data_IF_884290251283
#
_entry.id   IF_884290251283
#
_cell.length_a   1.000
_cell.length_b   1.000
_cell.length_c   1.000
_cell.angle_alpha   90.00
_cell.angle_beta   90.00
_cell.angle_gamma   90.00
#
_symmetry.space_group_name_H-M   'P 1'
#
loop_
_entity.id
_entity.type
_entity.pdbx_description
1 polymer ?
#
# COMPACT_ATOMS: atom_id res chain seq x y z
N UNK A 1 18.62 -7.92 -10.73
CA UNK A 1 19.62 -6.32 -10.69
C UNK A 1 18.75 -5.35 -9.66
N UNK A 2 20.16 -5.06 -9.11
CA UNK A 2 19.69 -3.95 -7.61
C UNK A 2 18.69 -2.81 -8.44
N UNK A 3 17.97 -2.49 -7.27
CA UNK A 3 16.78 -1.45 -7.36
C UNK A 3 17.56 -0.58 -6.45
N UNK A 4 17.99 0.92 -7.00
CA UNK A 4 18.18 1.99 -6.23
C UNK A 4 16.94 2.87 -5.85
N UNK A 5 17.18 3.56 -4.81
CA UNK A 5 16.21 4.44 -4.19
C UNK A 5 15.82 5.36 -4.90
N UNK A 6 14.40 6.03 -5.16
CA UNK A 6 14.51 6.72 -5.87
C UNK A 6 14.90 8.33 -5.36
N UNK A 7 15.11 8.64 -3.60
CA UNK A 7 15.28 9.73 -2.93
C UNK A 7 16.41 10.03 -3.28
N UNK A 8 16.59 11.33 -3.18
CA UNK A 8 18.07 11.80 -3.94
C UNK A 8 19.34 11.88 -2.46
N UNK A 9 20.02 11.35 -2.87
CA UNK A 9 21.48 11.21 -2.15
C UNK A 9 20.92 10.00 -0.63
N UNK A 10 19.92 9.03 -1.41
CA UNK A 10 20.08 7.93 -0.61
C UNK A 10 20.96 6.86 -1.59
N UNK A 11 21.49 6.15 -1.03
CA UNK A 11 22.63 4.96 -1.59
C UNK A 11 21.87 3.93 -1.40
N UNK A 12 20.73 3.74 -0.81
CA UNK A 12 20.16 1.91 -0.43
C UNK A 12 19.69 1.11 -1.79
N UNK A 13 20.02 0.27 -2.15
CA UNK A 13 19.08 -0.62 -2.67
C UNK A 13 18.97 -2.14 -2.30
N UNK A 14 18.10 -2.73 -2.97
CA UNK A 14 17.33 -3.58 -3.16
C UNK A 14 16.86 -4.69 -3.90
N UNK A 15 16.69 -6.13 -3.88
CA UNK A 15 16.30 -6.75 -4.89
C UNK A 15 15.26 -7.32 -4.51
N UNK A 16 14.78 -7.98 -5.92
CA UNK A 16 13.53 -8.38 -6.44
C UNK A 16 13.31 -9.61 -6.26
N UNK A 17 13.06 -10.32 -5.42
CA UNK A 17 11.41 -10.50 -5.01
C UNK A 17 11.51 -9.82 -3.47
N UNK A 18 12.99 -9.50 -2.37
CA UNK A 18 13.03 -9.23 -1.30
C UNK A 18 12.55 -7.63 -0.95
N UNK A 19 12.13 -7.29 -1.93
CA UNK A 19 11.39 -5.99 -1.29
C UNK A 19 10.53 -5.39 -0.60
N UNK A 20 9.65 -6.86 -1.05
CA UNK A 20 8.43 -6.93 0.14
C UNK A 20 9.04 -7.17 1.83
N UNK A 21 9.99 -8.08 1.95
CA UNK A 21 10.44 -8.34 2.91
C UNK A 21 11.10 -7.06 3.45
N UNK A 22 11.74 -6.52 2.90
CA UNK A 22 12.50 -5.05 3.21
C UNK A 22 11.47 -3.93 3.83
N UNK A 23 10.14 -4.19 3.39
CA UNK A 23 9.28 -3.01 3.47
C UNK A 23 9.35 -1.68 2.04
N UNK A 24 9.74 -2.10 1.42
CA UNK A 24 10.44 -1.19 0.00
C UNK A 24 8.90 -1.03 -1.04
N UNK A 25 8.75 0.07 -1.44
CA UNK A 25 7.56 0.18 -2.22
C UNK A 25 8.27 0.32 -3.60
N UNK A 26 7.97 0.20 -4.67
CA UNK A 26 7.96 -0.01 -6.28
C UNK A 26 6.86 0.21 -6.53
N UNK A 27 6.58 1.64 -7.52
CA UNK A 27 5.79 2.60 -8.38
C UNK A 27 5.61 1.34 -9.36
N UNK A 28 4.95 1.10 -10.45
CA UNK A 28 4.99 0.29 -11.40
C UNK A 28 4.01 1.35 -12.51
N UNK A 29 3.94 2.86 -12.56
CA UNK A 29 3.30 3.91 -13.37
C UNK A 29 4.69 4.98 -12.67
N UNK A 30 4.20 5.94 -14.38
CA UNK A 30 4.81 7.02 -14.33
C UNK A 30 6.44 6.44 -14.74
N UNK A 31 7.43 7.11 -13.88
CA UNK A 31 8.61 7.29 -13.84
C UNK A 31 9.23 5.50 -13.42
N UNK A 32 8.21 4.81 -12.88
CA UNK A 32 8.79 3.47 -12.35
C UNK A 32 9.82 3.98 -11.06
N UNK A 33 9.23 4.71 -10.14
CA UNK A 33 10.10 5.29 -8.99
C UNK A 33 10.08 3.64 -7.80
N UNK A 34 10.85 3.33 -7.32
CA UNK A 34 11.29 2.77 -5.96
C UNK A 34 11.96 3.52 -4.94
N UNK A 35 11.57 2.84 -3.16
CA UNK A 35 11.56 3.62 -2.17
C UNK A 35 12.17 2.40 -1.15
N UNK A 36 13.42 2.57 -0.40
CA UNK A 36 13.88 1.62 0.07
C UNK A 36 12.90 2.33 1.69
N UNK A 37 12.81 1.14 2.75
CA UNK A 37 11.45 1.55 3.85
C UNK A 37 11.66 2.91 4.38
N UNK A 38 12.58 3.39 4.72
CA UNK A 38 12.87 4.78 5.25
C UNK A 38 12.44 5.65 4.30
N UNK A 39 12.27 6.11 3.59
CA UNK A 39 11.58 6.42 2.11
C UNK A 39 10.35 6.22 1.62
N UNK A 40 9.87 5.04 1.39
CA UNK A 40 8.48 4.87 1.40
C UNK A 40 7.52 5.60 1.48
N UNK A 41 6.65 5.85 0.59
CA UNK A 41 5.59 6.98 0.89
C UNK A 41 4.66 6.35 1.87
N UNK A 42 4.16 6.86 2.69
CA UNK A 42 3.41 6.60 3.76
C UNK A 42 1.67 7.16 3.95
N UNK A 43 0.92 7.20 4.12
CA UNK A 43 -0.54 7.29 3.90
C UNK A 43 -0.72 8.38 4.81
N UNK A 44 -0.94 9.44 4.25
CA UNK A 44 -1.35 10.89 4.93
C UNK A 44 -2.65 11.00 5.58
N UNK A 45 -3.29 9.83 6.13
CA UNK A 45 -4.54 9.54 6.69
C UNK A 45 -4.18 8.90 8.19
N UNK A 46 -4.65 10.27 9.25
CA UNK A 46 -4.85 10.10 10.53
C UNK A 46 -5.61 8.89 10.87
N UNK A 47 -5.25 7.84 11.57
CA UNK A 47 -5.72 6.62 11.29
C UNK A 47 -6.42 7.03 12.77
N UNK A 48 -7.25 7.05 13.09
CA UNK A 48 -8.35 7.17 14.20
C UNK A 48 -7.78 5.79 15.18
N UNK A 49 -7.59 6.40 16.48
CA UNK A 49 -7.44 4.73 17.32
C UNK A 49 -8.31 4.37 17.89
N UNK A 50 -9.44 4.08 17.05
CA UNK A 50 -10.59 3.12 17.62
C UNK A 50 -10.29 1.90 17.46
N UNK A 51 -10.77 0.72 18.17
CA UNK A 51 -10.93 -0.72 18.51
C UNK A 51 -10.24 -1.56 17.34
N UNK A 52 -9.82 -2.35 17.07
CA UNK A 52 -9.09 -3.55 16.62
C UNK A 52 -10.00 -3.56 15.17
N UNK A 53 -9.22 -2.89 13.91
CA UNK A 53 -9.92 -3.14 12.75
C UNK A 53 -9.61 -4.32 11.86
N UNK A 54 -10.82 -4.73 11.16
CA UNK A 54 -10.75 -6.22 10.60
C UNK A 54 -10.26 -5.84 8.74
N UNK A 55 -9.86 -6.62 7.93
CA UNK A 55 -9.69 -6.69 6.83
C UNK A 55 -10.63 -6.68 5.82
N UNK A 56 -11.12 -5.99 5.07
CA UNK A 56 -12.63 -6.53 4.18
C UNK A 56 -12.77 -7.33 3.13
N UNK A 57 -11.31 -7.88 3.08
CA UNK A 57 -10.85 -9.29 2.15
C UNK A 57 -11.16 -10.67 2.27
N UNK A 58 -9.64 -10.38 4.03
CA UNK A 58 -10.31 -11.48 4.68
C UNK A 58 -10.73 -12.23 5.54
N UNK A 59 -11.42 -11.12 6.18
CA UNK A 59 -12.42 -10.94 7.55
C UNK A 59 -10.79 -11.14 8.95
N UNK A 60 -9.64 -10.91 8.19
CA UNK A 60 -9.22 -10.97 9.80
C UNK A 60 -8.69 -9.52 10.26
N UNK A 61 -7.60 -9.93 11.63
CA UNK A 61 -7.44 -8.37 12.36
C UNK A 61 -6.01 -7.62 11.42
N UNK A 62 -5.93 -6.70 11.21
CA UNK A 62 -5.20 -5.26 11.43
C UNK A 62 -4.64 -5.13 12.30
N UNK A 63 -3.70 -5.65 12.50
CA UNK A 63 -2.56 -5.35 13.60
C UNK A 63 -2.39 -4.49 13.57
N UNK A 64 -1.52 -3.71 12.97
CA UNK A 64 -0.85 -2.46 13.15
C UNK A 64 -0.77 -1.52 11.43
N UNK A 65 -2.21 -0.31 11.94
CA UNK A 65 -2.45 0.07 10.90
C UNK A 65 -1.53 1.54 10.11
N UNK A 66 -0.77 1.65 11.38
CA UNK A 66 0.11 2.63 10.40
C UNK A 66 1.31 1.76 9.70
N UNK A 67 1.62 0.94 9.75
CA UNK A 67 2.60 -0.31 9.12
C UNK A 67 2.29 -0.55 7.34
N UNK A 68 3.66 -0.91 6.92
CA UNK A 68 3.68 -1.21 5.96
C UNK A 68 2.29 -2.39 5.19
N UNK A 69 2.34 -3.44 6.19
CA UNK A 69 1.48 -4.23 5.72
C UNK A 69 0.00 -3.68 6.26
N UNK A 70 -0.46 -2.72 6.12
CA UNK A 70 -1.48 -2.15 5.92
C UNK A 70 -2.02 -1.24 5.58
N UNK A 71 -3.50 -0.81 5.11
CA UNK A 71 -3.27 0.21 4.29
C UNK A 71 -5.12 1.02 4.34
N UNK A 72 -5.63 1.82 4.59
CA UNK A 72 -7.41 2.49 4.92
C UNK A 72 -7.61 3.29 3.59
N UNK A 73 -8.55 2.65 3.04
CA UNK A 73 -9.36 4.10 2.01
C UNK A 73 -9.08 5.49 2.31
N UNK A 74 -8.35 6.15 1.68
CA UNK A 74 -8.40 7.68 1.71
C UNK A 74 -9.79 8.42 2.12
N UNK A 75 -10.60 7.95 1.43
CA UNK A 75 -12.09 8.94 0.79
C UNK A 75 -12.87 8.53 2.08
N UNK A 76 -13.05 6.78 2.34
CA UNK A 76 -13.44 6.96 4.00
C UNK A 76 -13.09 6.82 5.04
N UNK A 77 -11.81 6.50 5.28
CA UNK A 77 -10.86 6.44 6.52
C UNK A 77 -11.50 5.35 7.41
N UNK A 78 -12.68 4.51 6.80
CA UNK A 78 -13.17 3.06 7.36
C UNK A 78 -12.84 1.92 6.66
N UNK A 79 -12.38 1.73 5.80
CA UNK A 79 -12.16 0.27 5.28
C UNK A 79 -10.23 0.05 5.28
N UNK A 80 -10.25 -0.96 6.29
CA UNK A 80 -8.97 -1.66 6.81
C UNK A 80 -8.70 -2.26 5.56
N UNK A 81 -7.38 -2.86 5.18
CA UNK A 81 -7.14 -3.52 4.08
C UNK A 81 -5.41 -3.94 4.40
N UNK A 82 -5.38 -6.00 4.74
CA UNK A 82 -3.91 -6.12 4.38
C UNK A 82 -3.31 -5.45 3.02
N UNK A 83 -2.15 -5.17 3.03
CA UNK A 83 -1.76 -4.74 1.97
C UNK A 83 -1.25 -6.11 0.74
N UNK A 84 -1.26 -7.22 1.39
CA UNK A 84 -1.00 -8.71 0.75
C UNK A 84 -2.27 -9.00 0.11
N UNK A 85 -3.45 -8.78 0.71
CA UNK A 85 -5.15 -8.94 -0.14
C UNK A 85 -5.24 -7.88 -0.64
N UNK A 86 -5.11 -6.52 -0.88
CA UNK A 86 -5.13 -5.58 -1.47
C UNK A 86 -4.42 -5.76 -3.05
N UNK A 87 -2.91 -6.30 -2.65
CA UNK A 87 -2.08 -6.79 -3.88
C UNK A 87 -2.82 -8.06 -4.19
N UNK A 88 -3.28 -9.07 -4.04
CA UNK A 88 -3.43 -10.37 -4.38
C UNK A 88 -5.07 -9.75 -5.22
N UNK A 89 -6.37 -9.00 -4.49
CA UNK A 89 -7.35 -8.28 -5.47
C UNK A 89 -6.78 -7.64 -6.75
N UNK A 90 -5.31 -6.56 -6.74
CA UNK A 90 -5.22 -6.12 -7.68
C UNK A 90 -4.74 -7.08 -9.08
N UNK A 91 -4.12 -8.11 -8.71
CA UNK A 91 -3.31 -8.82 -9.64
C UNK A 91 -5.00 -9.77 -10.16
N UNK A 92 -6.05 -10.24 -9.84
CA UNK A 92 -7.28 -10.98 -10.07
C UNK A 92 -8.29 -9.94 -10.64
N UNK A 93 -8.43 -8.46 -10.57
CA UNK A 93 -9.73 -7.89 -10.70
C UNK A 93 -9.17 -7.35 -11.96
N UNK A 94 -10.19 -7.50 -13.09
CA UNK A 94 -10.28 -7.16 -14.57
C UNK A 94 -11.08 -6.50 -14.88
N UNK A 95 -11.82 -5.51 -13.78
CA UNK A 95 -12.75 -4.06 -14.29
C UNK A 95 -12.82 -3.61 -13.18
N UNK A 96 -12.83 -4.04 -12.19
CA UNK A 96 -13.71 -3.23 -10.54
C UNK A 96 -12.23 -3.36 -9.78
N UNK A 97 -11.67 -2.17 -9.86
CA UNK A 97 -10.39 -1.91 -8.49
C UNK A 97 -11.03 -0.65 -7.86
N UNK A 98 -11.75 -0.42 -6.81
CA UNK A 98 -12.35 0.54 -5.82
C UNK A 98 -12.68 -0.25 -4.36
N UNK A 99 -13.16 1.19 -3.30
CA UNK A 99 -13.06 0.70 -2.46
C UNK A 99 -14.51 -0.12 -2.30
N UNK A 100 -14.22 -1.49 -0.96
CA UNK A 100 -15.76 -2.04 -0.93
C UNK A 100 -16.38 -1.42 -0.39
N UNK A 101 -16.27 -0.58 0.46
CA UNK A 101 -17.22 0.46 1.39
C UNK A 101 -17.82 1.13 0.93
N UNK A 102 -17.24 2.03 0.45
CA UNK A 102 -17.81 3.61 0.00
C UNK A 102 -17.80 3.32 -1.58
N UNK A 103 -17.25 2.57 -2.47
CA UNK A 103 -17.17 2.44 -3.61
C UNK A 103 -16.02 3.50 -4.51
N UNK A 104 -15.39 4.58 -3.73
CA UNK A 104 -14.69 5.22 -4.08
C UNK A 104 -13.83 4.73 -5.46
N UNK A 105 -13.32 4.68 -6.42
CA UNK A 105 -12.44 4.28 -7.12
C UNK A 105 -11.31 5.35 -7.53
N UNK A 106 -11.37 6.43 -7.63
CA UNK A 106 -10.16 7.63 -7.88
C UNK A 106 -9.43 7.64 -6.97
N UNK A 107 -9.81 8.26 -5.21
CA UNK A 107 -8.55 8.01 -4.47
C UNK A 107 -8.10 6.35 -3.89
N UNK A 108 -8.70 5.56 -4.13
CA UNK A 108 -8.37 4.06 -3.88
C UNK A 108 -7.14 4.03 -4.58
N UNK A 109 -7.57 3.83 -5.83
CA UNK A 109 -6.73 3.68 -6.96
C UNK A 109 -5.67 4.24 -6.34
N UNK A 110 -5.51 5.95 -6.55
CA UNK A 110 -4.33 6.90 -6.71
C UNK A 110 -3.20 6.27 -5.32
N UNK A 111 -4.07 6.05 -4.51
CA UNK A 111 -3.73 5.86 -2.65
C UNK A 111 -2.70 4.15 -3.03
N UNK A 112 -3.39 3.25 -3.58
CA UNK A 112 -2.85 1.71 -3.88
C UNK A 112 -1.27 2.43 -4.64
N UNK A 113 -1.64 2.92 -6.01
CA UNK A 113 -0.71 3.09 -6.74
C UNK A 113 0.70 3.83 -6.25
N UNK A 114 -0.07 4.73 -5.12
CA UNK A 114 1.13 5.63 -4.57
C UNK A 114 2.22 4.75 -3.72
N UNK A 115 1.28 3.93 -3.17
CA UNK A 115 2.14 3.25 -1.92
C UNK A 115 2.65 1.92 -2.89
N UNK A 116 2.67 1.57 -3.90
CA UNK A 116 3.09 0.51 -4.55
C UNK A 116 2.52 -0.99 -4.76
N UNK A 117 1.00 -0.86 -4.91
CA UNK A 117 0.11 -1.96 -4.91
C UNK A 117 -0.08 -1.96 -6.53
#
# INVERSE_FOLDING_TARGET
AAITCWEKGCDRSFRLPCAAEGECVTQFFGLHRSFCWQHCPEQAVEVALEESSTCLLCMDLVRDRKSYGAMVCPACQHAYLHRRCIQKQATHASTCFHCLRCLNQDQFVTETLTTGI
#
